data_IF_464664233718
#
_entry.id   IF_464664233718
#
_cell.length_a   1.000
_cell.length_b   1.000
_cell.length_c   1.000
_cell.angle_alpha   90.00
_cell.angle_beta   90.00
_cell.angle_gamma   90.00
#
_symmetry.space_group_name_H-M   'P 1'
#
loop_
_entity.id
_entity.type
_entity.pdbx_description
1 polymer ?
#
# COMPACT_ATOMS: atom_id res chain seq x y z
N UNK A 1 -52.58 32.52 -1.19
CA UNK A 1 -51.66 32.04 -1.68
C UNK A 1 -50.41 32.80 -0.56
N UNK A 2 -50.03 31.64 -0.07
CA UNK A 2 -48.81 30.84 0.44
C UNK A 2 -47.27 31.66 0.12
N UNK A 3 -46.34 31.99 1.56
CA UNK A 3 -45.98 30.11 2.07
C UNK A 3 -45.13 31.04 3.19
N UNK A 4 -45.33 30.00 4.24
CA UNK A 4 -44.52 30.07 5.55
C UNK A 4 -43.27 29.51 5.34
N UNK A 5 -42.09 30.47 6.00
CA UNK A 5 -40.87 29.98 5.90
C UNK A 5 -40.42 29.15 7.22
N UNK A 6 -40.98 27.62 6.81
CA UNK A 6 -40.67 27.07 8.08
C UNK A 6 -38.72 26.98 8.10
N UNK A 7 -38.21 27.39 8.85
CA UNK A 7 -37.06 27.00 9.68
C UNK A 7 -36.78 25.50 9.22
N UNK A 8 -35.93 25.05 8.33
CA UNK A 8 -35.50 24.00 8.46
C UNK A 8 -34.65 23.78 9.27
N UNK A 9 -34.20 22.98 10.49
CA UNK A 9 -33.76 22.43 11.48
C UNK A 9 -33.20 21.11 11.12
N UNK A 10 -31.73 21.16 10.21
CA UNK A 10 -30.97 20.01 10.24
C UNK A 10 -30.28 19.51 11.25
N UNK A 11 -30.89 19.11 12.47
CA UNK A 11 -29.87 18.73 13.45
C UNK A 11 -29.63 17.09 12.80
N UNK A 12 -28.47 17.08 12.10
CA UNK A 12 -27.50 16.20 11.63
C UNK A 12 -26.24 16.14 11.81
N UNK A 13 -25.57 16.18 13.69
CA UNK A 13 -24.52 16.17 13.91
C UNK A 13 -23.84 14.87 13.96
N UNK A 14 -23.92 13.85 12.89
CA UNK A 14 -23.35 12.30 12.74
C UNK A 14 -21.73 12.71 13.05
N UNK A 15 -21.26 12.45 14.14
CA UNK A 15 -19.89 12.12 14.72
C UNK A 15 -18.82 13.10 13.34
N UNK A 16 -18.16 14.42 13.93
CA UNK A 16 -17.87 14.83 13.50
C UNK A 16 -15.89 14.94 13.18
N UNK A 17 -16.21 12.92 13.44
CA UNK A 17 -14.53 12.13 12.84
C UNK A 17 -14.57 11.71 11.37
N UNK A 18 -13.65 11.62 10.39
CA UNK A 18 -13.75 11.07 9.46
C UNK A 18 -13.45 9.66 9.77
N UNK A 19 -14.53 8.64 9.40
CA UNK A 19 -14.38 7.29 9.59
C UNK A 19 -13.02 5.95 9.18
N UNK A 20 -12.03 6.53 8.75
CA UNK A 20 -10.97 6.03 7.99
C UNK A 20 -9.89 6.60 9.25
N UNK A 21 -9.57 7.69 9.67
CA UNK A 21 -8.76 8.42 10.59
C UNK A 21 -8.81 8.58 11.98
N UNK A 22 -10.33 8.84 11.97
CA UNK A 22 -10.74 9.03 13.38
C UNK A 22 -10.38 10.35 14.01
N UNK A 23 -9.93 11.60 12.82
CA UNK A 23 -9.64 12.78 13.29
C UNK A 23 -10.60 13.55 12.80
N UNK A 24 -10.59 15.08 13.30
CA UNK A 24 -11.74 15.62 11.90
C UNK A 24 -11.19 15.63 11.12
N UNK A 25 -11.48 15.83 9.87
CA UNK A 25 -11.64 16.50 8.61
C UNK A 25 -10.84 17.56 7.97
N UNK A 26 -11.20 18.77 8.80
CA UNK A 26 -10.34 19.59 8.82
C UNK A 26 -8.95 19.78 8.89
N UNK A 27 -8.63 18.86 9.59
CA UNK A 27 -6.94 18.57 10.23
C UNK A 27 -6.26 17.77 9.00
N UNK A 28 -7.20 17.65 7.95
CA UNK A 28 -6.56 16.53 7.03
C UNK A 28 -6.28 17.59 5.68
N UNK A 29 -5.27 17.68 4.68
CA UNK A 29 -5.06 18.04 3.52
C UNK A 29 -5.99 17.44 2.67
N UNK A 30 -6.57 18.90 1.81
CA UNK A 30 -7.51 18.59 0.73
C UNK A 30 -7.06 17.43 -0.10
N UNK A 31 -6.45 17.29 -0.44
CA UNK A 31 -5.64 16.01 -1.81
C UNK A 31 -5.89 14.65 -0.82
N UNK A 32 -5.57 14.69 0.16
CA UNK A 32 -5.67 13.48 0.99
C UNK A 32 -7.36 12.39 1.19
N UNK A 33 -7.76 13.67 1.38
CA UNK A 33 -9.29 13.25 1.42
C UNK A 33 -10.07 12.69 0.02
N UNK A 34 -9.18 13.62 -0.59
CA UNK A 34 -9.72 13.00 -2.27
C UNK A 34 -9.50 11.81 -2.62
N UNK A 35 -8.38 11.54 -2.14
CA UNK A 35 -7.25 9.96 -1.99
C UNK A 35 -7.77 9.08 -1.55
N UNK A 36 -8.38 9.50 -0.42
CA UNK A 36 -9.49 8.77 0.62
C UNK A 36 -10.55 8.38 0.17
N UNK A 37 -11.09 9.36 -0.63
CA UNK A 37 -12.77 8.89 -0.67
C UNK A 37 -12.55 8.47 -2.73
N UNK A 38 -11.19 7.96 -2.88
CA UNK A 38 -11.15 7.85 -4.13
C UNK A 38 -11.74 6.02 -4.17
N UNK A 39 -12.51 5.95 -5.63
CA UNK A 39 -12.89 4.51 -5.49
C UNK A 39 -11.85 3.72 -6.63
N UNK A 40 -12.02 2.42 -6.02
CA UNK A 40 -10.69 2.03 -6.93
C UNK A 40 -11.38 1.34 -7.90
N UNK A 41 -11.34 1.73 -9.22
CA UNK A 41 -11.91 1.64 -10.46
C UNK A 41 -11.02 0.55 -11.40
N UNK A 42 -10.98 -0.26 -12.00
CA UNK A 42 -10.42 -1.43 -12.55
C UNK A 42 -9.16 -0.33 -13.03
N UNK A 43 -9.21 0.87 -13.93
CA UNK A 43 -8.05 1.57 -13.85
C UNK A 43 -7.46 1.66 -12.79
N UNK A 44 -7.50 2.49 -12.20
CA UNK A 44 -6.70 3.19 -10.63
C UNK A 44 -6.29 1.69 -10.11
N UNK A 45 -6.85 0.37 -10.10
CA UNK A 45 -6.34 -0.54 -9.58
C UNK A 45 -4.74 -1.13 -10.42
N UNK A 46 -4.70 -1.02 -11.55
CA UNK A 46 -4.26 -1.15 -12.55
C UNK A 46 -3.11 -0.29 -12.48
N UNK A 47 -2.91 0.82 -12.22
CA UNK A 47 -1.94 2.47 -12.09
C UNK A 47 -1.37 1.47 -10.60
N UNK A 48 -1.88 1.67 -9.80
CA UNK A 48 -1.53 1.09 -8.13
C UNK A 48 -0.70 -0.06 -8.30
N UNK A 49 -0.89 -0.99 -8.73
CA UNK A 49 -0.66 -2.15 -8.95
C UNK A 49 1.41 -2.44 -9.87
N UNK A 50 1.15 -1.25 -10.58
CA UNK A 50 2.13 -0.88 -11.66
C UNK A 50 3.28 -0.67 -10.24
N UNK A 51 2.71 0.84 -9.59
CA UNK A 51 3.13 1.66 -8.90
C UNK A 51 3.85 0.82 -7.95
N UNK A 52 3.07 -0.33 -6.91
CA UNK A 52 3.81 -1.37 -6.22
C UNK A 52 4.94 -2.23 -7.16
N UNK A 53 4.54 -2.51 -7.90
CA UNK A 53 5.31 -3.19 -8.50
C UNK A 53 7.13 -2.55 -8.70
N UNK A 54 6.71 -1.28 -9.29
CA UNK A 54 8.01 -0.66 -9.24
C UNK A 54 8.62 -0.21 -7.66
N UNK A 55 7.43 0.26 -7.19
CA UNK A 55 8.11 0.52 -5.79
C UNK A 55 8.99 -0.71 -5.17
N UNK A 56 8.64 -2.00 -4.69
CA UNK A 56 9.21 -2.54 -4.25
C UNK A 56 9.94 -3.45 -4.99
N UNK A 57 10.32 -3.51 -5.99
CA UNK A 57 11.02 -4.08 -7.00
C UNK A 57 12.41 -2.83 -6.41
N UNK A 58 12.09 -1.79 -6.68
CA UNK A 58 13.08 -1.08 -6.26
C UNK A 58 13.84 -1.00 -5.02
N UNK A 59 13.09 -1.13 -3.74
CA UNK A 59 13.04 -1.79 -2.75
C UNK A 59 13.88 -2.91 -1.93
N UNK A 60 13.50 -3.99 -2.75
CA UNK A 60 13.70 -5.25 -2.72
C UNK A 60 15.12 -5.24 -3.26
N UNK A 61 15.50 -4.70 -4.76
CA UNK A 61 16.96 -4.47 -5.24
C UNK A 61 17.72 -3.78 -4.51
N UNK A 62 17.89 -2.65 -3.81
CA UNK A 62 18.36 -2.06 -3.10
C UNK A 62 18.55 -2.67 -1.84
N UNK A 63 17.73 -3.44 -1.24
CA UNK A 63 18.31 -4.04 0.22
C UNK A 63 19.05 -5.05 -0.27
N UNK A 64 19.08 -5.68 -1.37
CA UNK A 64 19.75 -6.95 -1.74
C UNK A 64 21.46 -6.25 -2.37
N UNK A 65 21.51 -5.24 -2.52
CA UNK A 65 22.54 -4.41 -3.28
C UNK A 65 23.77 -4.55 -1.34
N UNK A 66 23.42 -3.95 -0.58
CA UNK A 66 23.78 -4.56 0.62
C UNK A 66 24.14 -5.93 0.97
N UNK A 67 23.52 -7.29 0.63
CA UNK A 67 23.75 -8.09 0.57
C UNK A 67 24.80 -9.00 -0.53
N UNK A 68 25.49 -7.85 -1.78
CA UNK A 68 26.34 -7.84 -2.13
C UNK A 68 26.02 -8.48 -3.58
N UNK A 69 24.30 -8.97 -3.98
CA UNK A 69 24.07 -9.04 -5.52
C UNK A 69 24.41 -8.56 -6.65
N UNK A 70 25.04 -8.86 -7.88
CA UNK A 70 24.89 -8.51 -8.71
C UNK A 70 24.05 -7.86 -9.52
N UNK A 71 24.04 -6.27 -9.88
CA UNK A 71 23.01 -5.48 -10.92
C UNK A 71 22.21 -6.72 -11.76
N UNK A 72 22.67 -7.59 -12.62
CA UNK A 72 22.67 -8.20 -13.53
C UNK A 72 21.46 -9.22 -12.81
N UNK A 73 21.89 -9.79 -12.00
CA UNK A 73 20.98 -10.54 -11.34
C UNK A 73 19.99 -9.87 -10.58
N UNK A 74 20.02 -8.94 -10.04
CA UNK A 74 18.69 -7.75 -9.51
C UNK A 74 17.77 -7.55 -11.07
N UNK A 75 18.78 -7.13 -12.32
CA UNK A 75 17.70 -6.87 -12.96
C UNK A 75 16.91 -8.08 -13.79
N UNK A 76 17.30 -8.97 -13.56
CA UNK A 76 16.69 -10.46 -14.16
C UNK A 76 15.16 -10.56 -12.60
N UNK A 77 15.70 -10.20 -11.90
CA UNK A 77 14.55 -10.69 -11.29
C UNK A 77 13.83 -9.84 -11.03
N UNK A 78 13.87 -8.47 -10.70
CA UNK A 78 12.80 -7.70 -9.94
C UNK A 78 12.62 -6.52 -11.44
N UNK A 79 13.55 -6.17 -12.64
CA UNK A 79 13.45 -5.66 -13.39
C UNK A 79 12.96 -6.43 -15.08
N UNK A 80 13.19 -7.65 -15.26
CA UNK A 80 12.82 -8.38 -16.39
C UNK A 80 11.18 -8.26 -16.68
N UNK A 81 10.80 -8.04 -18.06
CA UNK A 81 9.30 -7.69 -18.61
C UNK A 81 8.74 -8.86 -17.52
N UNK A 82 9.27 -10.09 -18.25
CA UNK A 82 8.13 -10.99 -17.15
C UNK A 82 8.35 -10.92 -15.84
N UNK A 83 9.22 -10.53 -15.14
CA UNK A 83 9.32 -10.16 -14.17
C UNK A 83 7.80 -9.29 -13.35
N UNK A 84 8.33 -8.20 -14.03
CA UNK A 84 6.88 -7.18 -13.78
C UNK A 84 5.52 -7.66 -13.89
N UNK A 85 5.12 -8.35 -15.27
CA UNK A 85 3.70 -8.75 -15.49
C UNK A 85 3.43 -9.95 -14.41
N UNK A 86 4.55 -10.93 -13.62
CA UNK A 86 3.98 -11.81 -12.64
C UNK A 86 4.05 -10.89 -11.43
N UNK A 87 4.85 -10.20 -11.08
CA UNK A 87 4.46 -9.28 -9.48
C UNK A 87 3.10 -8.45 -9.90
N UNK A 88 3.40 -7.89 -11.42
CA UNK A 88 1.69 -7.08 -11.39
C UNK A 88 0.36 -7.70 -11.35
N UNK A 89 0.71 -9.20 -11.68
CA UNK A 89 -0.72 -10.14 -11.41
C UNK A 89 -0.80 -10.58 -10.26
N UNK A 90 0.25 -10.20 -9.87
CA UNK A 90 0.13 -11.09 -8.07
C UNK A 90 -0.51 -9.74 -7.30
N UNK A 91 -0.18 -8.65 -7.64
CA UNK A 91 -0.44 -7.28 -6.48
C UNK A 91 -1.61 -7.31 -6.94
N UNK A 92 -2.28 -7.26 -7.97
CA UNK A 92 -3.66 -7.15 -8.51
C UNK A 92 -4.79 -8.39 -8.02
N UNK A 93 -3.97 -9.38 -7.93
CA UNK A 93 -4.89 -10.77 -7.39
C UNK A 93 -5.07 -10.71 -6.14
N UNK A 94 -3.94 -9.92 -5.08
CA UNK A 94 -3.95 -10.26 -3.62
C UNK A 94 -5.03 -8.61 -3.15
N UNK A 95 -4.58 -7.44 -3.98
CA UNK A 95 -5.48 -6.33 -3.78
C UNK A 95 -7.07 -6.69 -3.99
N UNK A 96 -7.64 -7.37 -5.10
CA UNK A 96 -8.32 -7.51 -5.22
C UNK A 96 -9.29 -9.00 -4.37
N UNK A 97 -8.65 -9.72 -4.23
CA UNK A 97 -8.96 -10.94 -3.29
C UNK A 97 -9.18 -10.36 -1.75
N UNK A 98 -7.84 -9.50 -1.28
CA UNK A 98 -8.23 -9.21 0.22
C UNK A 98 -9.58 -7.79 0.10
N UNK A 99 -9.81 -7.60 -0.71
CA UNK A 99 -10.70 -6.34 -0.68
C UNK A 99 -10.04 -5.06 -0.04
N UNK A 100 -8.76 -4.54 -0.44
CA UNK A 100 -8.14 -3.78 0.00
C UNK A 100 -8.71 -2.29 -0.20
N UNK A 101 -9.04 -1.43 0.92
CA UNK A 101 -9.33 0.47 0.56
C UNK A 101 -8.26 0.91 0.19
N UNK A 102 -8.71 2.03 -0.31
CA UNK A 102 -7.44 3.04 -0.49
C UNK A 102 -7.14 3.88 0.82
N UNK A 103 -7.35 3.96 1.50
CA UNK A 103 -7.04 4.44 2.96
C UNK A 103 -5.38 3.22 3.13
N UNK A 104 -5.94 1.62 3.25
CA UNK A 104 -5.02 0.96 3.78
C UNK A 104 -4.21 0.56 2.53
N UNK A 105 -4.20 0.92 1.15
CA UNK A 105 -2.92 0.92 0.24
C UNK A 105 -1.93 2.55 0.52
N UNK A 106 -2.54 3.69 0.94
CA UNK A 106 -2.05 4.32 1.49
C UNK A 106 -1.06 4.53 3.21
N UNK A 107 -1.65 3.47 3.37
CA UNK A 107 -0.80 3.25 4.41
C UNK A 107 0.13 1.89 4.45
N UNK A 108 -0.20 0.92 4.06
CA UNK A 108 1.05 -0.02 3.20
C UNK A 108 1.75 0.59 2.32
N UNK A 109 1.69 1.61 1.37
CA UNK A 109 2.70 2.74 0.82
C UNK A 109 3.61 3.59 2.15
N UNK A 110 3.20 3.80 2.90
CA UNK A 110 4.01 4.38 4.18
C UNK A 110 4.71 3.52 4.82
N UNK A 111 4.66 2.26 5.41
CA UNK A 111 4.95 1.70 6.02
C UNK A 111 6.50 0.88 4.85
N UNK A 112 5.89 0.82 3.22
CA UNK A 112 6.99 0.39 2.37
C UNK A 112 8.26 1.12 2.39
N UNK A 113 7.96 2.67 2.53
CA UNK A 113 8.36 4.10 2.67
C UNK A 113 9.26 3.94 3.96
N UNK A 114 9.27 3.14 5.01
CA UNK A 114 10.05 3.29 6.37
C UNK A 114 10.60 2.11 6.27
N UNK A 115 10.04 1.08 5.40
CA UNK A 115 10.66 -0.03 5.67
C UNK A 115 12.18 -0.36 4.54
N UNK A 116 12.03 0.73 3.43
CA UNK A 116 13.23 0.52 2.93
C UNK A 116 14.90 0.86 3.37
N UNK A 117 15.10 1.31 4.36
CA UNK A 117 16.91 2.03 4.87
C UNK A 117 16.86 0.32 5.64
N UNK A 118 15.80 -0.12 6.34
CA UNK A 118 15.74 -1.46 7.44
C UNK A 118 15.63 -2.70 6.80
N UNK A 119 15.29 -2.84 5.43
CA UNK A 119 15.38 -4.07 5.20
C UNK A 119 16.39 -4.94 4.67
N UNK A 120 16.49 -5.94 5.23
CA UNK A 120 17.27 -6.88 4.84
C UNK A 120 16.92 -7.99 4.35
N UNK A 121 17.37 -8.27 3.08
CA UNK A 121 16.94 -9.58 2.59
C UNK A 121 18.06 -10.77 2.17
N UNK A 122 18.02 -11.60 3.65
CA UNK A 122 18.64 -12.24 3.48
C UNK A 122 18.19 -14.12 2.14
N UNK A 123 16.90 -14.03 1.54
CA UNK A 123 16.86 -14.81 0.86
C UNK A 123 16.13 -13.96 -0.48
N UNK A 124 16.16 -14.38 -1.29
CA UNK A 124 15.81 -13.93 -3.19
C UNK A 124 14.64 -14.37 -3.04
N UNK A 125 14.27 -15.61 -2.85
CA UNK A 125 13.12 -16.45 -3.29
C UNK A 125 11.80 -15.59 -2.48
N UNK A 126 11.24 -15.31 -3.88
CA UNK A 126 9.90 -14.67 -3.51
C UNK A 126 9.86 -13.42 -2.46
N UNK A 127 11.10 -12.42 -2.86
CA UNK A 127 11.56 -11.48 -1.65
C UNK A 127 10.14 -10.04 -2.03
N UNK A 128 10.15 -10.00 -3.70
CA UNK A 128 9.03 -8.81 -3.55
C UNK A 128 7.82 -9.56 -3.15
N UNK A 129 7.00 -10.67 -3.06
CA UNK A 129 5.96 -10.91 -2.23
C UNK A 129 5.88 -10.88 -0.96
N UNK A 130 6.90 -11.63 -0.21
CA UNK A 130 7.31 -10.91 0.96
C UNK A 130 6.73 -9.84 1.42
N UNK A 131 7.93 -8.93 0.79
CA UNK A 131 7.48 -7.24 0.92
C UNK A 131 6.43 -6.91 1.11
N UNK A 132 5.87 -7.22 0.16
CA UNK A 132 3.91 -6.94 -0.85
C UNK A 132 3.03 -7.35 0.22
N UNK A 133 3.11 -8.64 0.85
CA UNK A 133 2.31 -8.98 1.94
C UNK A 133 2.55 -8.80 3.32
N UNK A 134 3.73 -8.64 2.99
CA UNK A 134 4.04 -8.09 5.02
C UNK A 134 3.45 -6.52 4.93
N UNK A 135 3.82 -5.84 4.19
CA UNK A 135 3.11 -4.42 4.38
C UNK A 135 1.50 -4.04 4.02
N UNK A 136 0.82 -5.00 3.37
CA UNK A 136 -0.73 -5.50 3.14
C UNK A 136 -0.90 -5.60 4.52
N UNK A 137 -0.16 -6.93 5.04
CA UNK A 137 -0.83 -7.96 6.09
C UNK A 137 -0.78 -6.16 7.58
N UNK A 138 0.18 -5.84 7.86
CA UNK A 138 0.18 -4.86 8.90
C UNK A 138 -0.84 -3.39 8.67
N UNK A 139 -0.68 -2.94 6.98
CA UNK A 139 -1.52 -1.99 6.71
C UNK A 139 -3.09 -1.97 7.06
N UNK A 140 -3.29 -2.95 6.77
CA UNK A 140 -4.90 -3.41 6.89
C UNK A 140 -5.29 -4.12 8.12
N UNK A 141 -4.51 -4.49 9.03
CA UNK A 141 -4.53 -5.10 10.87
C UNK A 141 -5.07 -3.46 11.03
N UNK A 142 -4.19 -2.62 11.25
CA UNK A 142 -3.81 -0.94 11.49
C UNK A 142 -5.28 -0.14 11.15
N UNK A 143 -5.50 -0.13 10.01
CA UNK A 143 -6.19 0.28 9.50
C UNK A 143 -7.73 0.09 9.85
N UNK A 144 -8.36 -1.51 9.86
CA UNK A 144 -9.39 -1.93 9.80
C UNK A 144 -9.95 -2.77 11.11
N UNK A 145 -10.95 -2.35 11.73
CA UNK A 145 -11.57 -3.25 12.24
C UNK A 145 -11.61 -4.56 12.49
N UNK A 146 -12.36 -5.02 11.17
CA UNK A 146 -12.13 -6.56 11.42
C UNK A 146 -11.12 -6.51 10.21
N UNK A 147 -10.38 -7.74 10.87
CA UNK A 147 -9.42 -7.91 9.64
C UNK A 147 -8.94 -9.52 9.16
N UNK A 148 -8.56 -9.62 8.18
CA UNK A 148 -8.29 -10.96 7.62
C UNK A 148 -7.42 -11.77 8.49
N UNK A 149 -7.92 -13.07 8.75
CA UNK A 149 -7.07 -14.41 9.96
C UNK A 149 -5.79 -14.88 8.78
N UNK A 150 -4.41 -14.61 9.01
CA UNK A 150 -3.29 -15.64 8.49
C UNK A 150 -3.86 -16.57 7.54
N UNK A 151 -5.11 -17.57 7.86
CA UNK A 151 -5.51 -18.41 6.78
C UNK A 151 -5.89 -17.89 5.56
N UNK A 152 -6.61 -16.82 5.71
CA UNK A 152 -7.44 -15.97 4.75
C UNK A 152 -6.45 -15.43 3.56
N UNK A 153 -5.30 -14.92 4.32
CA UNK A 153 -4.35 -13.79 3.85
C UNK A 153 -3.16 -15.30 3.16
N UNK A 154 -2.95 -16.44 3.18
CA UNK A 154 -2.46 -17.50 2.92
C UNK A 154 -3.52 -17.67 1.57
N UNK A 155 -4.94 -18.10 1.70
CA UNK A 155 -6.00 -17.54 0.34
C UNK A 155 -5.74 -16.94 -0.58
N UNK A 156 -6.05 -15.45 0.14
CA UNK A 156 -5.55 -14.42 -1.03
C UNK A 156 -4.60 -14.22 -2.07
N UNK A 157 -2.85 -14.77 -1.14
CA UNK A 157 -1.77 -14.69 -1.92
C UNK A 157 -2.10 -16.09 -2.90
N UNK A 158 -2.37 -17.40 -2.36
CA UNK A 158 -2.45 -18.25 -3.29
C UNK A 158 -0.63 -19.03 -3.51
N UNK A 159 -0.21 -18.22 -2.56
CA UNK A 159 1.92 -18.66 -2.82
C UNK A 159 2.23 -18.90 -1.46
N UNK A 160 1.77 -19.01 -0.11
CA UNK A 160 2.12 -19.12 1.21
C UNK A 160 1.11 -19.87 1.86
N UNK A 161 1.77 -20.62 3.33
CA UNK A 161 1.18 -20.94 3.85
C UNK A 161 0.82 -20.30 5.02
N UNK A 162 -0.32 -20.92 6.03
CA UNK A 162 -0.77 -19.69 6.84
C UNK A 162 0.60 -19.29 7.90
N UNK A 163 2.04 -20.70 7.99
CA UNK A 163 2.68 -20.49 9.04
C UNK A 163 3.97 -19.89 8.37
N UNK A 164 4.22 -19.48 6.47
CA UNK A 164 4.76 -18.32 6.40
C UNK A 164 4.36 -16.98 5.96
N UNK A 165 2.63 -16.91 5.93
CA UNK A 165 2.09 -15.60 6.33
C UNK A 165 2.29 -14.89 7.63
N UNK A 166 2.48 -15.72 9.16
CA UNK A 166 2.37 -15.54 9.92
C UNK A 166 3.67 -15.38 10.27
N UNK A 167 5.19 -15.77 9.75
CA UNK A 167 6.30 -15.56 9.38
C UNK A 167 6.49 -13.89 8.78
N UNK A 168 6.11 -13.98 7.69
CA UNK A 168 6.02 -12.48 6.69
C UNK A 168 5.51 -11.11 7.68
N UNK A 169 4.92 -11.70 8.51
CA UNK A 169 4.38 -10.52 9.67
C UNK A 169 4.73 -10.44 10.56
N UNK A 170 5.62 -11.13 10.83
CA UNK A 170 6.70 -10.88 12.60
C UNK A 170 7.69 -10.03 11.56
N UNK A 171 8.53 -10.47 10.39
CA UNK A 171 9.63 -10.08 10.12
C UNK A 171 9.32 -8.69 9.42
N UNK A 172 8.20 -7.92 8.57
CA UNK A 172 8.13 -6.98 8.59
C UNK A 172 7.30 -5.94 9.34
N UNK A 173 7.13 -6.55 11.10
CA UNK A 173 7.07 -5.99 12.12
C UNK A 173 8.30 -5.30 12.72
N UNK A 174 9.20 -6.59 12.89
CA UNK A 174 10.37 -6.23 13.29
C UNK A 174 11.02 -5.46 12.05
N UNK A 175 10.83 -5.11 10.59
CA UNK A 175 11.75 -4.45 9.87
C UNK A 175 11.01 -2.63 10.10
N UNK A 176 9.61 -2.68 10.44
CA UNK A 176 9.58 -1.68 11.29
C UNK A 176 9.56 -1.19 12.58
N UNK A 177 10.81 -1.86 13.50
CA UNK A 177 10.38 -1.76 14.68
C UNK A 177 9.30 -1.57 15.47
N UNK A 178 8.49 -1.90 15.50
CA UNK A 178 6.86 -1.77 15.90
C UNK A 178 6.25 -0.81 16.56
N UNK A 179 7.02 0.32 15.47
CA UNK A 179 6.40 1.77 15.17
C UNK A 179 5.41 1.95 13.80
N UNK A 180 4.12 1.43 14.49
CA UNK A 180 2.78 1.14 13.24
C UNK A 180 2.11 2.79 13.40
N UNK A 181 2.54 3.38 14.37
CA UNK A 181 1.71 5.46 14.17
C UNK A 181 1.96 5.56 12.70
N UNK A 182 0.70 6.09 11.94
CA UNK A 182 1.19 6.67 10.62
C UNK A 182 0.80 8.31 10.97
N UNK A 183 1.79 9.16 11.13
CA UNK A 183 1.01 10.71 10.69
C UNK A 183 1.20 11.00 9.98
N UNK A 184 2.13 11.17 8.69
CA UNK A 184 1.78 12.05 7.55
C UNK A 184 1.77 10.99 6.89
N UNK A 185 0.44 10.33 5.97
CA UNK A 185 0.04 9.75 4.68
C UNK A 185 1.03 10.57 3.78
N UNK A 186 2.22 10.03 3.28
CA UNK A 186 2.67 10.48 1.75
C UNK A 186 3.59 12.29 2.37
N UNK A 187 4.76 11.88 2.94
CA UNK A 187 6.02 12.81 2.70
C UNK A 187 6.18 12.74 1.34
N UNK A 188 6.10 11.99 0.47
CA UNK A 188 6.48 11.81 -0.74
C UNK A 188 5.97 12.20 -2.04
N UNK A 189 6.05 13.21 -2.71
CA UNK A 189 5.04 13.82 -3.84
C UNK A 189 4.78 13.40 -4.71
N UNK A 190 5.90 11.84 -5.52
CA UNK A 190 5.69 10.60 -6.34
C UNK A 190 4.50 9.89 -5.91
N UNK A 191 4.41 9.57 -4.62
CA UNK A 191 3.24 8.37 -3.99
C UNK A 191 1.86 9.20 -4.22
N UNK A 192 1.92 10.65 -4.20
CA UNK A 192 0.73 11.27 -4.16
C UNK A 192 -0.06 11.36 -5.79
N UNK A 193 1.08 11.69 -6.68
CA UNK A 193 1.27 11.73 -8.24
C UNK A 193 0.54 10.82 -8.59
N UNK A 194 1.18 9.54 -8.75
CA UNK A 194 0.76 8.44 -8.85
C UNK A 194 -1.19 7.69 -8.77
N UNK A 195 -1.65 8.26 -7.42
CA UNK A 195 -2.35 7.79 -7.17
C UNK A 195 -3.51 9.24 -7.24
N UNK A 196 -3.22 10.24 -7.56
CA UNK A 196 -3.40 11.63 -8.45
C UNK A 196 -3.68 11.67 -9.92
N UNK A 197 -2.97 11.45 -10.46
CA UNK A 197 -2.52 11.60 -11.91
C UNK A 197 -1.89 10.39 -12.76
N UNK A 198 -3.34 9.65 -13.21
CA UNK A 198 -2.81 7.68 -13.76
C UNK A 198 -2.41 8.26 -14.80
N UNK A 199 -2.26 9.42 -15.60
CA UNK A 199 -1.70 9.92 -17.10
C UNK A 199 -0.13 10.58 -17.05
N UNK A 200 0.22 11.05 -15.60
CA UNK A 200 1.63 11.23 -15.41
C UNK A 200 2.36 10.24 -15.89
N UNK A 201 3.64 10.30 -17.28
CA UNK A 201 4.15 9.17 -17.38
C UNK A 201 5.35 9.43 -16.38
N UNK A 202 5.39 7.89 -15.61
CA UNK A 202 6.09 7.30 -14.66
C UNK A 202 7.72 8.41 -14.83
N UNK A 203 7.95 9.13 -14.34
CA UNK A 203 9.46 9.60 -14.51
C UNK A 203 10.24 8.17 -13.72
N UNK A 204 10.35 8.13 -15.40
CA UNK A 204 11.98 7.22 -15.10
C UNK A 204 13.13 7.95 -14.36
N UNK A 205 13.14 7.74 -13.25
CA UNK A 205 14.30 8.20 -12.74
C UNK A 205 15.50 7.31 -12.98
N UNK A 206 15.85 8.84 -14.34
CA UNK A 206 17.34 7.96 -14.35
C UNK A 206 18.49 7.76 -14.01
N UNK A 207 18.48 6.20 -13.37
CA UNK A 207 19.22 6.08 -12.85
C UNK A 207 21.03 6.12 -13.55
N UNK A 208 21.21 7.47 -12.81
CA UNK A 208 22.90 7.66 -13.37
C UNK A 208 23.48 6.60 -12.13
#
# INVERSE_FOLDING_TARGET
MLTSSSSRSTKAAKNPLHPASLVDPATHTAALMELVELELSRTVIGNISDYFVHYISDTVAHAMRYSGASSSRIHCSFYSPDSHQRHTAFVTTVLARAEITTPTILVALSYLARSRPHLGIGRETWAFERVLLGALIIATKYTADSTLKNVHWAICSGLFGKRDVGRIEREFLEVLDWELGVRDVISEPSATAVVMFPSAPILRRTVL
#
